data_IF_043337525045
#
_entry.id   IF_043337525045
#
_cell.length_a   1.000
_cell.length_b   1.000
_cell.length_c   1.000
_cell.angle_alpha   90.00
_cell.angle_beta   90.00
_cell.angle_gamma   90.00
#
_symmetry.space_group_name_H-M   'P 1'
#
loop_
_entity.id
_entity.type
_entity.pdbx_description
1 polymer ?
#
# COMPACT_ATOMS: atom_id res chain seq x y z
N UNK A 1 -13.05 36.62 -25.85
CA UNK A 1 -11.86 36.59 -25.00
C UNK A 1 -12.51 34.61 -24.63
N UNK A 2 -11.16 33.89 -24.98
CA UNK A 2 -11.10 32.64 -24.92
C UNK A 2 -10.67 32.10 -23.10
N UNK A 3 -11.27 31.67 -22.83
CA UNK A 3 -10.90 31.37 -20.93
C UNK A 3 -10.01 30.39 -21.42
N UNK A 4 -8.44 30.52 -21.19
CA UNK A 4 -7.49 29.24 -21.09
C UNK A 4 -8.13 28.63 -19.91
N UNK A 5 -8.86 27.39 -20.26
CA UNK A 5 -9.34 26.46 -18.84
C UNK A 5 -7.78 25.86 -18.60
N UNK A 6 -7.42 26.14 -17.32
CA UNK A 6 -6.19 26.00 -16.76
C UNK A 6 -6.06 24.33 -16.60
N UNK A 7 -4.97 23.37 -17.22
CA UNK A 7 -5.19 21.99 -17.12
C UNK A 7 -5.42 21.97 -14.94
N UNK A 8 -6.32 21.17 -15.32
CA UNK A 8 -6.29 20.48 -13.58
C UNK A 8 -4.51 19.85 -13.60
N UNK A 9 -4.40 20.15 -12.45
CA UNK A 9 -3.28 19.11 -11.90
C UNK A 9 -3.73 18.09 -11.91
N UNK A 10 -2.62 16.68 -12.38
CA UNK A 10 -3.10 15.10 -12.69
C UNK A 10 -3.46 14.98 -10.62
N UNK A 11 -4.65 13.80 -10.24
CA UNK A 11 -5.11 13.04 -9.37
C UNK A 11 -3.31 12.72 -8.53
N UNK A 12 -3.50 13.46 -7.32
CA UNK A 12 -2.60 13.07 -6.27
C UNK A 12 -2.36 11.56 -5.87
N UNK A 13 -2.14 10.91 -6.33
CA UNK A 13 -2.21 9.34 -6.26
C UNK A 13 -1.72 8.92 -4.42
N UNK A 14 -2.16 7.93 -4.40
CA UNK A 14 -1.64 7.60 -2.80
C UNK A 14 -1.62 6.41 -2.54
N UNK A 15 -1.69 5.26 -1.33
CA UNK A 15 -1.75 4.51 -0.79
C UNK A 15 -2.55 4.19 0.69
N UNK A 16 -3.05 3.34 0.90
CA UNK A 16 -2.88 3.27 2.46
C UNK A 16 -2.30 2.28 2.98
N UNK A 17 -1.96 2.60 4.27
CA UNK A 17 -0.77 1.35 5.00
C UNK A 17 -1.03 1.85 6.44
N UNK A 18 -0.33 0.67 7.39
CA UNK A 18 -0.06 0.48 8.52
C UNK A 18 1.35 0.51 9.27
N UNK A 19 1.86 1.60 8.90
CA UNK A 19 3.45 1.15 9.06
C UNK A 19 3.42 1.23 11.00
N UNK A 20 2.71 2.11 11.05
CA UNK A 20 2.93 2.46 13.03
C UNK A 20 2.79 1.46 13.61
N UNK A 21 1.60 0.69 13.24
CA UNK A 21 0.98 -0.50 14.24
C UNK A 21 1.16 -1.70 13.76
N UNK A 22 0.77 -2.14 12.50
CA UNK A 22 0.37 -3.30 12.39
C UNK A 22 1.54 -4.73 11.35
N UNK A 23 3.04 -3.70 11.06
CA UNK A 23 3.18 -4.47 10.14
C UNK A 23 4.99 -5.45 10.73
N UNK A 24 5.20 -6.00 12.11
CA UNK A 24 6.41 -6.10 12.77
C UNK A 24 7.23 -6.82 11.67
N UNK A 25 8.59 -6.50 11.79
CA UNK A 25 9.40 -6.87 10.40
C UNK A 25 9.61 -6.39 9.28
N UNK A 26 8.45 -5.71 8.85
CA UNK A 26 8.74 -4.87 7.34
C UNK A 26 8.99 -3.43 7.66
N UNK A 27 10.32 -2.94 7.75
CA UNK A 27 10.84 -1.50 7.69
C UNK A 27 10.11 -0.68 6.56
N UNK A 28 9.53 0.57 7.23
CA UNK A 28 9.33 1.84 6.82
C UNK A 28 10.08 2.42 5.40
N UNK A 29 11.18 2.30 5.67
CA UNK A 29 11.69 2.61 4.40
C UNK A 29 11.19 1.33 2.88
N UNK A 30 11.29 0.29 2.91
CA UNK A 30 10.70 -0.82 2.25
C UNK A 30 9.59 -0.49 1.85
N UNK A 31 8.55 0.29 3.08
CA UNK A 31 7.22 0.45 2.53
C UNK A 31 7.03 1.77 1.46
N UNK A 32 7.93 2.66 1.64
CA UNK A 32 8.07 3.99 0.65
C UNK A 32 8.93 3.50 -0.52
N UNK A 33 9.73 2.48 -0.01
CA UNK A 33 10.23 2.49 -2.04
C UNK A 33 9.30 1.89 -2.56
N UNK A 34 8.28 0.83 -2.48
CA UNK A 34 7.27 0.72 -3.11
C UNK A 34 6.33 1.64 -3.82
N UNK A 35 6.08 2.86 -2.23
CA UNK A 35 5.37 3.49 -3.50
C UNK A 35 6.00 4.22 -4.10
N UNK A 36 7.29 5.18 -3.80
CA UNK A 36 7.79 4.81 -4.97
C UNK A 36 8.34 4.55 -6.45
N UNK A 37 8.26 3.22 -6.50
CA UNK A 37 8.16 2.20 -7.34
C UNK A 37 7.23 2.17 -8.30
N UNK A 38 5.53 2.46 -7.48
CA UNK A 38 4.66 2.93 -7.98
C UNK A 38 3.96 3.93 -8.70
N UNK A 39 4.81 5.13 -8.20
CA UNK A 39 5.03 6.44 -8.70
C UNK A 39 3.82 7.13 -7.75
N UNK A 40 3.57 6.51 -6.56
CA UNK A 40 2.53 7.65 -5.86
C UNK A 40 3.44 8.66 -4.90
N UNK A 41 2.55 9.39 -4.29
CA UNK A 41 3.02 10.73 -4.04
C UNK A 41 2.43 11.26 -2.43
N UNK A 42 1.54 9.66 -2.13
CA UNK A 42 0.75 10.02 -0.64
C UNK A 42 0.89 8.89 0.19
N UNK A 43 1.10 8.63 1.50
CA UNK A 43 0.73 7.76 1.88
C UNK A 43 -0.13 8.04 3.56
N UNK A 44 -1.33 7.16 3.05
CA UNK A 44 -2.04 7.64 4.09
C UNK A 44 -1.97 6.47 5.04
N UNK A 45 -1.82 6.90 6.63
CA UNK A 45 -1.71 6.18 7.94
C UNK A 45 -2.43 6.34 8.96
N UNK A 46 -2.62 5.63 9.72
CA UNK A 46 -3.26 5.82 11.16
C UNK A 46 -2.46 6.14 12.21
N UNK A 47 -2.74 7.13 12.67
CA UNK A 47 -2.24 7.72 14.54
C UNK A 47 -3.45 7.99 15.03
N UNK A 48 -3.50 7.23 16.50
CA UNK A 48 -4.48 7.52 17.42
C UNK A 48 -3.74 7.79 18.67
N UNK A 49 -2.71 7.95 18.91
CA UNK A 49 -1.69 8.40 20.22
C UNK A 49 -1.03 9.15 19.91
N UNK A 50 -0.31 10.16 20.13
CA UNK A 50 0.53 11.53 20.67
C UNK A 50 1.77 10.34 21.08
N UNK A 51 1.51 9.59 22.22
CA UNK A 51 2.45 8.87 22.30
C UNK A 51 3.58 8.04 20.97
N UNK A 52 3.15 7.87 19.97
CA UNK A 52 3.32 7.50 18.54
C UNK A 52 3.76 8.57 17.76
N UNK A 53 4.05 9.67 18.17
CA UNK A 53 5.19 10.88 17.64
C UNK A 53 6.41 10.56 16.90
N UNK A 54 7.02 10.24 17.31
CA UNK A 54 8.19 9.89 17.35
C UNK A 54 8.17 8.84 15.88
N UNK A 55 7.54 7.93 15.86
CA UNK A 55 7.17 6.88 14.56
C UNK A 55 7.06 7.90 13.29
N UNK A 56 5.65 8.32 13.16
CA UNK A 56 5.35 10.01 12.47
C UNK A 56 6.65 10.35 11.88
N UNK A 57 7.75 11.12 12.99
CA UNK A 57 8.48 11.47 12.75
C UNK A 57 9.86 11.22 11.83
N UNK A 58 9.64 9.40 12.29
CA UNK A 58 10.63 9.10 11.48
C UNK A 58 10.07 8.72 9.65
N UNK A 59 8.52 8.12 10.05
CA UNK A 59 7.76 8.37 8.31
C UNK A 59 8.15 9.40 7.51
N UNK A 60 7.63 10.70 8.49
CA UNK A 60 7.74 11.90 7.61
C UNK A 60 9.46 12.29 7.05
N UNK A 61 9.90 12.21 8.18
CA UNK A 61 11.59 11.92 7.35
C UNK A 61 11.66 11.30 5.95
N UNK A 62 11.80 10.44 5.90
CA UNK A 62 11.82 8.70 5.41
C UNK A 62 10.89 9.26 3.42
N UNK A 63 9.88 9.79 4.28
CA UNK A 63 9.14 10.13 3.21
C UNK A 63 9.11 11.61 2.37
N UNK A 64 9.83 12.30 3.10
CA UNK A 64 10.50 13.44 2.39
C UNK A 64 11.84 13.25 1.53
N UNK A 65 12.41 12.01 2.00
CA UNK A 65 13.39 11.71 0.95
C UNK A 65 13.25 11.19 -0.03
N UNK A 66 12.31 10.83 -0.02
CA UNK A 66 11.45 10.01 -1.13
C UNK A 66 10.27 10.83 -2.13
N UNK A 67 9.77 11.92 -1.98
CA UNK A 67 9.28 12.85 -2.22
C UNK A 67 7.59 12.20 -2.04
N UNK A 68 7.45 11.55 -1.00
CA UNK A 68 6.39 10.88 -0.84
C UNK A 68 5.81 12.28 0.48
N UNK A 69 4.66 12.59 0.29
CA UNK A 69 3.53 13.51 1.77
C UNK A 69 3.06 12.43 2.47
N UNK A 70 2.84 12.85 3.82
CA UNK A 70 2.62 11.59 4.82
C UNK A 70 0.86 12.17 5.16
N UNK A 71 0.11 11.56 4.71
CA UNK A 71 -1.14 12.05 4.99
C UNK A 71 -1.83 11.11 6.73
N UNK A 72 -1.85 11.86 7.51
CA UNK A 72 -2.53 10.72 8.90
C UNK A 72 -4.05 11.55 9.09
N UNK A 73 -4.34 9.79 9.71
CA UNK A 73 -5.55 9.98 10.02
C UNK A 73 -5.74 9.35 11.41
N UNK A 74 -6.24 11.13 11.89
CA UNK A 74 -6.51 11.32 13.03
C UNK A 74 -7.74 10.37 14.02
N UNK A 75 -7.33 9.09 14.55
CA UNK A 75 -8.35 8.60 15.17
C UNK A 75 -8.38 8.47 16.89
N UNK A 76 -8.48 9.14 17.54
CA UNK A 76 -8.36 9.24 18.76
C UNK A 76 -8.49 7.94 19.62
N UNK A 77 -7.45 6.95 20.11
CA UNK A 77 -7.52 5.97 20.46
C UNK A 77 -8.03 5.17 21.88
N UNK A 78 -8.39 6.62 22.65
CA UNK A 78 -8.55 6.38 23.93
C UNK A 78 -9.85 6.86 24.30
N UNK A 79 -10.59 7.09 23.58
CA UNK A 79 -12.17 7.51 23.42
C UNK A 79 -13.07 6.49 23.73
N UNK A 80 -14.06 6.44 24.33
CA UNK A 80 -15.30 5.32 24.21
C UNK A 80 -16.82 6.23 24.39
N UNK A 81 -16.86 5.74 22.99
CA UNK A 81 -18.72 6.67 21.98
C UNK A 81 -19.55 6.16 22.86
N UNK A 82 -19.90 5.09 23.52
CA UNK A 82 -20.83 4.95 24.16
C UNK A 82 -20.62 5.26 26.04
N UNK A 83 -19.71 5.57 26.28
CA UNK A 83 -19.82 6.15 28.01
C UNK A 83 -19.95 7.09 28.07
N UNK A 84 -18.75 7.78 27.06
CA UNK A 84 -18.31 9.44 27.50
C UNK A 84 -18.85 10.21 27.22
N UNK A 85 -19.16 11.68 27.64
CA UNK A 85 -20.34 12.52 27.17
C UNK A 85 -19.14 13.68 26.34
N UNK A 86 -20.56 14.26 25.25
CA UNK A 86 -19.60 14.68 24.22
C UNK A 86 -18.73 15.97 24.24
N UNK A 87 -18.77 16.36 25.39
CA UNK A 87 -17.69 17.11 26.38
C UNK A 87 -16.13 16.88 26.25
N UNK A 88 -16.08 15.03 26.68
CA UNK A 88 -15.17 14.25 27.23
C UNK A 88 -14.36 14.46 25.79
N UNK A 89 -15.26 14.09 24.48
CA UNK A 89 -14.98 13.60 23.73
C UNK A 89 -14.56 14.46 22.65
N UNK A 90 -15.15 15.55 22.80
CA UNK A 90 -14.37 17.19 22.24
C UNK A 90 -12.96 17.31 22.91
N UNK A 91 -12.37 17.56 24.31
CA UNK A 91 -11.71 17.94 24.83
C UNK A 91 -10.07 16.75 24.46
N UNK A 92 -10.50 15.51 24.88
CA UNK A 92 -9.48 14.25 24.43
C UNK A 92 -9.11 14.58 22.30
N UNK A 93 -10.39 14.84 21.94
CA UNK A 93 -9.99 14.94 20.70
C UNK A 93 -9.43 16.43 19.72
N UNK A 94 -9.63 17.61 20.75
CA UNK A 94 -8.92 18.61 20.59
C UNK A 94 -7.42 19.02 21.05
N UNK A 95 -6.97 17.84 22.63
CA UNK A 95 -6.05 17.89 22.94
C UNK A 95 -5.03 17.07 22.33
N UNK A 96 -5.52 15.57 21.44
CA UNK A 96 -4.49 14.79 20.61
C UNK A 96 -4.36 15.88 19.48
N UNK A 97 -5.32 16.57 18.78
CA UNK A 97 -4.95 17.35 17.33
C UNK A 97 -3.97 18.28 17.76
N UNK A 98 -4.23 19.25 18.75
CA UNK A 98 -3.10 20.06 19.49
C UNK A 98 -1.86 19.40 19.43
N UNK A 99 -1.61 18.82 19.64
CA UNK A 99 -0.54 17.73 20.44
C UNK A 99 0.36 17.74 19.26
N UNK A 100 -0.23 16.63 18.08
CA UNK A 100 0.29 16.31 17.11
C UNK A 100 0.11 17.44 15.91
N UNK A 101 -0.60 18.17 16.13
CA UNK A 101 -0.15 19.86 14.93
C UNK A 101 0.72 20.45 15.30
N UNK A 102 0.91 20.76 16.40
CA UNK A 102 1.67 21.76 17.13
C UNK A 102 3.51 20.88 16.84
N UNK A 103 3.61 19.90 16.86
CA UNK A 103 4.52 18.79 16.83
C UNK A 103 4.83 19.05 14.85
N UNK A 104 3.90 18.43 14.18
CA UNK A 104 4.12 18.31 12.54
C UNK A 104 3.40 19.39 11.84
N UNK A 105 3.15 21.06 12.21
CA UNK A 105 3.05 21.91 11.49
C UNK A 105 3.74 22.32 10.26
N UNK A 106 4.93 22.03 10.17
CA UNK A 106 5.80 22.82 9.52
C UNK A 106 6.49 21.57 8.03
N UNK A 107 6.08 20.17 8.91
CA UNK A 107 6.29 19.24 7.73
C UNK A 107 4.72 18.19 7.04
N UNK A 108 4.01 18.80 7.62
CA UNK A 108 2.50 18.19 7.24
C UNK A 108 1.56 19.70 7.40
N UNK A 109 0.70 19.17 5.94
CA UNK A 109 -0.22 20.43 5.59
C UNK A 109 -1.70 19.64 5.60
N UNK A 110 -1.71 18.51 5.69
CA UNK A 110 -2.90 17.95 5.22
C UNK A 110 -3.23 16.73 6.15
N UNK A 111 -4.46 16.62 7.03
CA UNK A 111 -4.92 15.79 8.20
C UNK A 111 -6.29 15.20 7.80
N UNK A 112 -6.13 13.97 8.16
CA UNK A 112 -7.60 13.35 7.89
C UNK A 112 -8.23 13.26 9.33
N UNK A 113 -9.05 13.92 9.68
CA UNK A 113 -9.57 14.09 10.63
C UNK A 113 -10.76 13.20 11.18
N UNK A 114 -10.72 11.87 12.35
CA UNK A 114 -11.57 10.81 12.33
C UNK A 114 -11.40 9.58 10.71
N UNK A 115 -12.06 8.67 11.17
CA UNK A 115 -12.42 7.63 9.75
C UNK A 115 -13.66 7.04 9.91
N UNK A 116 -14.79 7.33 9.41
CA UNK A 116 -16.03 6.69 9.16
C UNK A 116 -16.78 6.73 10.73
N UNK A 117 -16.23 8.19 11.36
CA UNK A 117 -17.22 7.98 12.26
C UNK A 117 -18.26 7.99 12.43
N UNK A 118 -18.88 8.46 11.61
CA UNK A 118 -20.51 8.32 10.88
C UNK A 118 -21.37 7.28 10.69
N UNK A 119 -20.40 6.21 10.67
CA UNK A 119 -21.22 5.04 10.60
C UNK A 119 -21.56 4.18 12.44
N UNK A 120 -21.00 5.22 13.29
CA UNK A 120 -21.73 4.95 14.30
C UNK A 120 -23.07 5.51 14.98
N UNK A 121 -23.24 7.01 14.03
CA UNK A 121 -25.10 7.48 14.11
C UNK A 121 -25.38 6.88 13.62
N UNK A 122 -25.46 6.38 12.45
CA UNK A 122 -26.24 6.28 11.23
C UNK A 122 -27.49 5.29 12.38
N UNK A 123 -28.87 5.59 12.25
CA UNK A 123 -30.38 5.23 12.59
C UNK A 123 -30.59 3.98 12.33
N UNK A 124 -30.90 3.59 13.17
CA UNK A 124 -31.69 2.06 13.37
C UNK A 124 -32.82 1.71 13.89
N UNK A 125 -33.63 0.17 13.40
CA UNK A 125 -34.73 0.18 13.36
C UNK A 125 -35.42 0.88 14.43
N UNK A 126 -36.68 1.33 14.53
CA UNK A 126 -37.59 1.96 15.87
C UNK A 126 -36.82 3.13 16.26
N UNK A 127 -35.44 3.99 15.91
CA UNK A 127 -35.10 4.74 16.36
C UNK A 127 -35.78 6.26 16.17
N UNK A 128 -35.84 6.84 16.64
CA UNK A 128 -36.31 8.36 16.99
C UNK A 128 -35.33 9.22 15.65
N UNK A 129 -35.69 9.85 15.28
CA UNK A 129 -35.24 10.88 14.00
C UNK A 129 -35.06 12.09 14.98
N UNK A 130 -34.60 13.54 15.08
CA UNK A 130 -34.30 14.70 15.22
C UNK A 130 -35.98 14.98 15.11
N UNK A 131 -36.67 15.08 14.15
CA UNK A 131 -37.91 15.51 13.43
C UNK A 131 -38.90 15.08 14.52
N UNK A 132 -38.65 14.34 15.50
CA UNK A 132 -39.83 13.58 16.25
C UNK A 132 -40.37 12.43 15.32
N UNK A 133 -39.84 11.83 14.44
CA UNK A 133 -40.26 11.24 13.71
C UNK A 133 -39.70 10.02 13.73
N UNK A 134 -40.19 8.51 13.45
CA UNK A 134 -39.31 7.33 13.68
C UNK A 134 -39.36 6.41 11.98
N UNK A 135 -37.77 6.30 12.91
CA UNK A 135 -37.48 5.18 11.35
C UNK A 135 -37.99 3.78 11.32
N UNK A 136 -38.73 3.41 10.46
CA UNK A 136 -39.32 2.09 10.34
C UNK A 136 -38.64 1.07 11.17
N UNK A 137 -39.44 0.16 11.51
CA UNK A 137 -38.78 -1.13 12.65
C UNK A 137 -38.68 -1.73 11.37
N UNK A 138 -39.41 -2.47 10.39
CA UNK A 138 -39.54 -3.69 9.76
C UNK A 138 -38.53 -3.11 9.04
N UNK A 139 -37.36 -2.04 8.42
CA UNK A 139 -36.06 -1.61 7.54
C UNK A 139 -34.72 -2.10 8.58
N UNK A 140 -33.40 -2.66 7.53
CA UNK A 140 -32.21 -2.08 8.04
C UNK A 140 -31.74 -0.90 8.54
N UNK A 141 -30.78 -0.55 9.11
CA UNK A 141 -30.35 0.45 9.41
C UNK A 141 -30.20 1.06 7.73
N UNK A 142 -30.40 2.83 8.38
CA UNK A 142 -30.61 3.81 7.24
C UNK A 142 -29.10 3.75 6.29
N UNK A 143 -29.76 4.52 5.09
CA UNK A 143 -28.37 4.46 4.10
C UNK A 143 -27.41 5.85 4.09
N UNK A 144 -27.94 6.39 5.28
CA UNK A 144 -27.10 8.32 5.53
C UNK A 144 -27.37 9.10 4.42
N UNK A 145 -27.81 8.94 3.70
CA UNK A 145 -28.32 9.88 2.36
C UNK A 145 -28.57 11.51 2.86
N UNK A 146 -29.60 11.12 3.61
CA UNK A 146 -30.25 12.13 4.41
C UNK A 146 -29.80 12.53 5.67
N UNK A 147 -29.96 14.03 6.06
CA UNK A 147 -28.95 14.18 7.25
C UNK A 147 -30.25 13.95 8.54
N UNK A 148 -31.61 13.53 8.71
CA UNK A 148 -32.56 12.77 9.26
C UNK A 148 -32.01 11.21 9.34
N UNK A 149 -31.06 10.81 8.89
CA UNK A 149 -30.77 9.18 8.64
C UNK A 149 -29.44 9.26 10.11
N UNK A 150 -29.19 10.21 11.02
CA UNK A 150 -28.15 9.71 11.80
C UNK A 150 -29.21 10.35 13.03
N UNK A 151 -28.55 8.64 14.41
CA UNK A 151 -29.42 9.11 15.21
C UNK A 151 -28.65 10.35 16.34
N UNK A 152 -29.54 11.14 16.61
CA UNK A 152 -29.15 12.62 17.11
C UNK A 152 -28.03 12.21 18.15
N UNK A 153 -28.74 11.29 19.39
CA UNK A 153 -27.75 11.13 20.91
C UNK A 153 -26.08 10.38 20.20
N UNK A 154 -26.30 9.95 18.82
CA UNK A 154 -24.98 9.04 19.03
C UNK A 154 -24.26 10.30 17.73
N UNK A 155 -24.85 11.06 17.02
CA UNK A 155 -24.62 12.09 16.36
C UNK A 155 -23.49 13.04 17.16
N UNK A 156 -24.49 13.55 17.82
CA UNK A 156 -23.92 14.57 19.07
C UNK A 156 -22.37 14.11 19.69
N UNK A 157 -21.95 12.78 19.82
CA UNK A 157 -21.02 11.89 20.03
C UNK A 157 -20.03 12.51 19.24
N UNK A 158 -19.87 11.76 18.02
CA UNK A 158 -18.89 11.84 16.55
C UNK A 158 -19.00 13.32 16.13
N UNK A 159 -20.16 14.22 16.67
CA UNK A 159 -19.72 15.57 15.66
C UNK A 159 -18.71 16.34 17.25
N UNK A 160 -18.90 15.73 18.03
CA UNK A 160 -17.57 16.17 19.22
C UNK A 160 -16.67 15.92 18.68
N UNK A 161 -16.56 14.62 18.45
CA UNK A 161 -15.23 14.24 17.87
C UNK A 161 -14.55 15.10 16.98
N UNK A 162 -14.63 15.03 16.08
CA UNK A 162 -14.98 15.67 14.86
C UNK A 162 -14.60 17.38 14.47
N UNK A 163 -15.77 17.67 15.37
CA UNK A 163 -15.52 19.34 15.79
C UNK A 163 -14.07 19.44 17.15
N UNK A 164 -13.89 18.96 18.25
CA UNK A 164 -12.22 18.87 18.65
C UNK A 164 -11.11 18.64 17.89
N UNK A 165 -11.34 17.50 16.91
CA UNK A 165 -10.10 17.56 15.97
C UNK A 165 -9.99 18.79 14.97
N UNK A 166 -11.21 19.69 14.56
CA UNK A 166 -11.18 20.38 13.76
C UNK A 166 -10.52 21.68 14.15
N UNK A 167 -11.09 21.86 15.37
CA UNK A 167 -11.16 23.17 16.02
C UNK A 167 -9.41 23.10 16.86
N UNK A 168 -8.64 21.74 17.35
CA UNK A 168 -7.41 21.82 17.42
C UNK A 168 -6.95 21.95 16.48
N UNK A 169 -6.92 21.23 15.24
CA UNK A 169 -5.99 21.70 13.88
C UNK A 169 -6.11 23.25 13.96
N UNK A 170 -6.75 23.93 13.90
CA UNK A 170 -6.99 25.34 13.48
C UNK A 170 -6.46 25.93 14.57
N UNK A 171 -6.72 25.82 15.54
CA UNK A 171 -5.75 26.52 16.98
C UNK A 171 -3.75 26.47 16.67
N UNK A 172 -3.16 25.84 16.05
CA UNK A 172 -2.89 25.24 16.23
C UNK A 172 -1.81 26.21 14.91
N UNK A 173 -2.48 25.63 13.46
CA UNK A 173 -2.37 26.34 12.32
C UNK A 173 -3.54 26.65 11.56
N UNK A 174 -3.84 27.62 11.40
CA UNK A 174 -5.20 27.89 10.43
C UNK A 174 -4.87 27.50 9.32
N UNK A 175 -3.40 27.56 8.73
CA UNK A 175 -3.41 27.39 7.36
C UNK A 175 -3.43 25.26 7.24
N UNK A 176 -3.12 24.81 8.44
CA UNK A 176 -3.24 23.20 8.24
C UNK A 176 -4.69 22.91 7.58
N UNK A 177 -4.66 22.50 6.23
CA UNK A 177 -5.95 21.64 5.51
C UNK A 177 -6.38 19.96 6.42
N UNK A 178 -8.19 21.12 7.14
CA UNK A 178 -8.77 19.31 7.60
C UNK A 178 -9.37 19.27 6.44
N UNK A 179 -9.05 17.74 6.46
CA UNK A 179 -9.81 16.32 5.55
C UNK A 179 -10.59 15.90 6.35
N UNK A 180 -12.13 15.78 6.10
CA UNK A 180 -12.98 15.15 6.60
C UNK A 180 -14.07 14.46 6.03
N UNK A 181 -14.52 13.23 5.89
CA UNK A 181 -15.37 12.29 5.31
C UNK A 181 -16.03 11.30 5.97
N UNK A 182 -16.11 10.51 4.98
CA UNK A 182 -17.52 9.04 6.04
C UNK A 182 -16.88 7.70 4.89
N UNK A 183 -17.54 7.09 5.37
CA UNK A 183 -17.40 5.48 5.01
C UNK A 183 -17.63 4.85 3.29
N UNK A 184 -18.00 6.29 2.75
CA UNK A 184 -18.68 6.06 1.18
C UNK A 184 -19.94 5.34 1.69
N UNK A 185 -20.62 4.42 0.53
CA UNK A 185 -21.97 3.93 0.19
C UNK A 185 -23.23 5.21 -0.36
N UNK A 186 -24.38 5.66 0.74
CA UNK A 186 -24.92 6.74 0.55
C UNK A 186 -24.51 7.46 1.85
N UNK A 187 -23.54 8.03 2.47
CA UNK A 187 -23.23 8.34 3.48
C UNK A 187 -22.85 9.71 3.43
N UNK A 188 -23.51 10.64 2.21
CA UNK A 188 -23.37 12.16 2.38
C UNK A 188 -24.29 12.91 2.85
N UNK A 189 -25.39 12.57 3.73
CA UNK A 189 -25.96 13.17 4.42
C UNK A 189 -24.96 13.57 5.64
N UNK A 190 -23.85 12.88 5.79
CA UNK A 190 -23.10 13.50 6.92
C UNK A 190 -22.82 14.54 6.98
N UNK A 191 -22.05 14.77 5.53
CA UNK A 191 -21.89 16.52 5.15
C UNK A 191 -22.64 17.18 5.86
N UNK A 192 -24.12 16.89 5.34
CA UNK A 192 -25.04 18.06 6.12
C UNK A 192 -24.66 18.34 7.26
N UNK A 193 -24.87 17.05 8.23
CA UNK A 193 -24.87 17.04 9.40
C UNK A 193 -23.65 18.34 10.35
N UNK A 194 -22.50 17.68 9.60
CA UNK A 194 -21.28 18.68 10.11
C UNK A 194 -21.49 20.12 10.08
N UNK A 195 -22.03 20.77 9.06
CA UNK A 195 -22.32 21.87 8.00
C UNK A 195 -23.56 22.41 9.17
N UNK A 196 -24.38 22.12 9.79
CA UNK A 196 -25.29 22.55 10.86
C UNK A 196 -25.25 22.32 12.15
N UNK A 197 -23.87 21.83 12.20
CA UNK A 197 -23.57 21.67 14.02
C UNK A 197 -21.98 22.50 13.61
N UNK A 198 -21.72 23.24 12.26
CA UNK A 198 -20.29 24.33 12.20
C UNK A 198 -18.99 23.90 12.33
N UNK A 199 -18.94 22.22 11.92
CA UNK A 199 -17.58 21.48 11.83
C UNK A 199 -17.18 22.00 10.46
N UNK A 200 -15.87 22.89 10.57
CA UNK A 200 -15.11 22.75 9.26
C UNK A 200 -14.15 22.38 8.55
N UNK A 201 -14.10 21.65 7.56
CA UNK A 201 -13.21 21.12 6.92
C UNK A 201 -12.95 21.82 5.29
N UNK A 202 -11.70 21.34 5.16
CA UNK A 202 -11.38 21.93 3.71
C UNK A 202 -10.75 21.02 2.52
N UNK A 203 -11.24 20.08 2.74
CA UNK A 203 -11.19 19.04 2.16
C UNK A 203 -12.06 17.80 1.95
N UNK A 204 -13.12 17.40 1.36
CA UNK A 204 -14.56 16.52 1.35
C UNK A 204 -13.93 14.78 1.53
N UNK A 205 -13.73 14.45 2.07
CA UNK A 205 -13.22 13.02 1.92
C UNK A 205 -14.24 11.83 1.66
N UNK A 206 -13.64 11.26 0.53
CA UNK A 206 -14.94 9.70 0.27
C UNK A 206 -14.34 8.64 0.36
N UNK A 207 -14.90 7.40 0.27
CA UNK A 207 -15.12 5.92 -0.07
C UNK A 207 -15.39 5.44 -0.64
N UNK A 208 -14.87 4.30 -1.77
CA UNK A 208 -15.49 3.87 -2.98
C UNK A 208 -15.03 2.56 -2.94
N UNK A 209 -16.16 1.25 -2.85
CA UNK A 209 -15.28 -0.18 -3.40
C UNK A 209 -16.34 -0.42 -4.33
N UNK A 210 -16.06 -0.12 -5.60
CA UNK A 210 -16.61 -1.23 -6.76
C UNK A 210 -18.10 -0.28 -7.10
N UNK A 211 -18.31 0.86 -6.46
CA UNK A 211 -19.59 1.80 -7.46
C UNK A 211 -18.91 2.63 -8.26
N UNK A 212 -19.86 3.22 -8.78
CA UNK A 212 -19.64 4.44 -9.21
C UNK A 212 -19.72 5.57 -8.72
N UNK A 213 -18.07 6.48 -8.20
CA UNK A 213 -18.73 7.68 -7.27
C UNK A 213 -19.73 9.19 -7.73
N UNK A 214 -20.05 9.03 -9.34
CA UNK A 214 -20.07 10.22 -9.65
C UNK A 214 -21.36 10.83 -8.91
N UNK A 215 -22.42 9.98 -8.49
CA UNK A 215 -23.29 10.64 -7.98
C UNK A 215 -23.44 11.17 -6.08
N UNK A 216 -21.83 10.62 -5.90
CA UNK A 216 -21.54 11.41 -4.33
C UNK A 216 -20.59 12.55 -4.64
N UNK A 217 -20.05 11.84 -5.91
CA UNK A 217 -18.85 13.63 -5.95
C UNK A 217 -19.23 14.61 -6.30
N UNK A 218 -20.75 14.73 -7.27
CA UNK A 218 -21.39 15.48 -7.52
C UNK A 218 -22.64 16.09 -5.97
N UNK A 219 -22.68 15.07 -5.18
CA UNK A 219 -23.21 15.92 -4.21
C UNK A 219 -22.29 16.54 -2.91
N UNK A 220 -21.28 15.42 -3.34
CA UNK A 220 -19.63 16.44 -2.27
C UNK A 220 -19.52 17.89 -2.65
N UNK A 221 -19.56 17.88 -3.94
CA UNK A 221 -18.88 19.09 -4.94
C UNK A 221 -20.16 20.46 -4.51
N UNK A 222 -21.27 20.05 -4.53
CA UNK A 222 -22.41 20.86 -3.42
C UNK A 222 -21.85 21.94 -2.31
N UNK A 223 -20.30 21.17 -1.32
CA UNK A 223 -20.03 21.78 -0.19
C UNK A 223 -18.50 23.17 -0.91
N UNK A 224 -18.87 22.57 -2.05
CA UNK A 224 -17.37 23.67 -2.61
C UNK A 224 -16.07 23.31 -2.35
N UNK A 225 -15.74 22.40 -1.66
CA UNK A 225 -14.26 22.07 -1.47
C UNK A 225 -13.77 20.87 -2.55
N UNK A 226 -12.38 20.68 -2.15
CA UNK A 226 -11.92 19.64 -3.34
C UNK A 226 -11.96 18.39 -2.51
N UNK A 227 -12.55 17.20 -3.84
CA UNK A 227 -12.64 15.79 -2.96
C UNK A 227 -11.44 15.52 -3.19
N UNK A 228 -11.03 14.30 -1.95
CA UNK A 228 -9.94 13.56 -1.76
C UNK A 228 -10.81 11.81 -1.96
N UNK A 229 -10.54 11.05 -2.47
CA UNK A 229 -11.11 9.21 -2.21
C UNK A 229 -9.93 9.07 -1.90
N UNK A 230 -9.86 8.70 -0.21
CA UNK A 230 -8.51 8.21 0.32
C UNK A 230 -8.97 7.11 0.53
N UNK A 231 -10.03 6.14 0.16
CA UNK A 231 -9.85 4.83 0.25
C UNK A 231 -10.47 4.54 -0.88
N UNK A 232 -10.13 3.75 -1.35
CA UNK A 232 -10.45 3.35 -3.07
C UNK A 232 -10.24 1.45 -3.11
N UNK A 233 -10.77 0.71 -3.43
CA UNK A 233 -10.65 -0.22 -3.99
C UNK A 233 -11.42 -1.55 -4.64
N UNK A 234 -11.88 -2.77 -5.14
CA UNK A 234 -12.40 -3.50 -5.97
C UNK A 234 -13.50 -4.18 -4.29
N UNK A 235 -14.30 -4.33 -4.37
CA UNK A 235 -15.11 -4.51 -3.32
C UNK A 235 -14.69 -5.79 -2.33
N UNK A 236 -14.45 -6.81 -2.82
CA UNK A 236 -13.55 -7.74 -1.88
C UNK A 236 -12.06 -7.83 -2.53
N UNK A 237 -11.07 -7.02 -2.38
CA UNK A 237 -9.73 -6.86 -2.97
C UNK A 237 -9.88 -8.04 -4.18
N UNK A 238 -8.55 -9.03 -3.23
CA UNK A 238 -8.12 -10.21 -4.31
C UNK A 238 -8.66 -11.33 -3.55
N UNK A 239 -9.88 -11.66 -2.35
CA UNK A 239 -10.08 -12.97 -2.10
C UNK A 239 -10.73 -13.74 -2.60
N UNK A 240 -11.61 -12.90 -3.76
CA UNK A 240 -12.35 -14.00 -5.04
C UNK A 240 -11.37 -14.05 -6.43
N UNK A 241 -10.22 -13.13 -6.79
CA UNK A 241 -9.85 -12.99 -7.56
C UNK A 241 -8.90 -11.75 -7.70
N UNK A 242 -7.73 -12.30 -7.46
CA UNK A 242 -6.32 -11.09 -7.66
C UNK A 242 -6.17 -10.45 -9.19
N UNK A 243 -6.97 -11.10 -10.40
CA UNK A 243 -7.21 -10.40 -11.57
C UNK A 243 -8.39 -9.32 -11.74
N UNK A 244 -9.36 -10.05 -10.96
CA UNK A 244 -10.50 -8.94 -10.65
C UNK A 244 -10.15 -8.10 -9.97
N UNK A 245 -9.41 -8.02 -8.95
CA UNK A 245 -9.30 -7.15 -8.03
C UNK A 245 -7.89 -5.67 -9.01
N UNK A 246 -7.33 -6.08 -10.23
CA UNK A 246 -6.17 -5.60 -11.00
C UNK A 246 -7.06 -5.12 -11.57
N UNK A 247 -7.90 -5.28 -12.32
CA UNK A 247 -9.15 -4.93 -13.13
C UNK A 247 -10.37 -3.83 -12.62
N UNK A 248 -10.35 -3.75 -11.28
CA UNK A 248 -11.29 -3.39 -10.57
C UNK A 248 -10.66 -1.90 -9.93
N UNK A 249 -9.36 -2.28 -10.00
CA UNK A 249 -8.44 -0.76 -9.20
C UNK A 249 -8.17 0.04 -10.26
N UNK A 250 -7.87 -0.83 -11.61
CA UNK A 250 -7.71 0.21 -13.09
C UNK A 250 -9.18 0.83 -13.48
N UNK A 251 -10.75 0.32 -13.54
CA UNK A 251 -11.51 1.08 -13.98
C UNK A 251 -12.13 2.12 -12.78
N UNK A 252 -11.99 1.86 -11.55
CA UNK A 252 -11.43 2.78 -10.52
C UNK A 252 -10.79 4.31 -10.57
N UNK A 253 -10.06 3.73 -11.22
CA UNK A 253 -8.55 5.16 -11.48
C UNK A 253 -9.07 5.53 -12.31
N UNK A 254 -9.22 5.15 -13.66
CA UNK A 254 -9.48 5.57 -14.87
C UNK A 254 -10.98 6.24 -14.62
N UNK A 255 -12.00 5.94 -13.84
CA UNK A 255 -13.14 6.74 -13.82
C UNK A 255 -12.66 8.18 -12.75
N UNK A 256 -12.03 8.15 -11.83
CA UNK A 256 -12.08 9.42 -10.95
C UNK A 256 -10.85 10.39 -11.93
N UNK A 257 -10.11 9.18 -13.04
CA UNK A 257 -9.37 10.48 -13.76
C UNK A 257 -10.52 11.17 -15.16
N UNK A 258 -10.99 10.50 -15.07
CA UNK A 258 -12.36 11.30 -15.97
C UNK A 258 -13.70 12.17 -15.42
N UNK A 259 -14.00 11.95 -14.29
CA UNK A 259 -14.55 12.81 -13.12
C UNK A 259 -13.59 14.05 -12.36
N UNK A 260 -12.37 14.13 -12.57
CA UNK A 260 -11.47 14.97 -11.67
C UNK A 260 -11.86 16.47 -11.80
N UNK A 261 -11.74 16.84 -13.47
CA UNK A 261 -11.92 17.94 -13.77
C UNK A 261 -13.29 18.87 -13.16
N UNK A 262 -14.23 17.68 -13.24
CA UNK A 262 -16.28 18.15 -13.32
C UNK A 262 -16.24 18.07 -11.61
N UNK A 263 -15.46 17.66 -10.89
CA UNK A 263 -15.68 17.23 -9.22
C UNK A 263 -14.60 17.67 -8.41
N UNK A 264 -13.52 18.15 -8.64
CA UNK A 264 -12.32 18.47 -8.30
C UNK A 264 -11.77 17.67 -7.37
N UNK A 265 -11.44 16.31 -8.04
CA UNK A 265 -10.58 14.90 -7.55
C UNK A 265 -9.45 15.64 -7.20
N UNK A 266 -8.89 16.02 -6.10
CA UNK A 266 -7.21 16.24 -6.03
C UNK A 266 -6.54 14.97 -5.64
N UNK A 267 -7.03 13.89 -4.95
CA UNK A 267 -6.26 12.73 -4.54
C UNK A 267 -6.97 11.29 -4.56
N UNK A 268 -6.67 10.51 -4.75
CA UNK A 268 -7.10 9.34 -4.39
C UNK A 268 -5.73 8.35 -3.90
N UNK A 269 -6.36 7.68 -2.82
CA UNK A 269 -5.07 6.47 -2.28
C UNK A 269 -6.14 5.09 -2.41
N UNK A 270 -5.04 3.97 -2.85
CA UNK A 270 -5.70 2.61 -2.76
C UNK A 270 -5.71 2.28 -1.53
N UNK A 271 -6.88 1.52 -0.91
CA UNK A 271 -6.83 0.48 0.05
C UNK A 271 -6.68 -0.94 -0.13
N UNK A 272 -5.44 -1.02 -0.23
CA UNK A 272 -4.01 -0.92 0.54
C UNK A 272 -2.99 -1.57 -0.04
N UNK A 273 -1.74 -0.68 0.35
CA UNK A 273 -0.21 -1.32 0.26
C UNK A 273 -0.06 -2.89 0.70
N UNK A 274 -0.31 -3.63 1.63
CA UNK A 274 0.08 -4.60 1.88
C UNK A 274 -1.38 -5.35 2.63
N UNK A 275 -1.17 -7.04 2.07
CA UNK A 275 -2.51 -7.92 2.77
C UNK A 275 -2.45 -7.43 4.43
N UNK A 276 -3.19 -7.36 4.87
CA UNK A 276 -3.74 -7.90 6.25
C UNK A 276 -4.03 -9.15 7.08
N UNK A 277 -3.59 -9.92 6.51
CA UNK A 277 -4.15 -11.43 6.45
C UNK A 277 -4.26 -12.00 8.29
N UNK A 278 -3.77 -11.30 9.16
CA UNK A 278 -4.32 -11.23 10.95
C UNK A 278 -6.04 -11.38 10.43
N UNK A 279 -6.74 -10.34 9.76
CA UNK A 279 -8.28 -10.21 9.35
C UNK A 279 -8.83 -11.16 8.97
N UNK A 280 -8.22 -11.98 8.31
CA UNK A 280 -8.47 -13.37 7.56
C UNK A 280 -9.63 -14.49 8.37
N UNK A 281 -10.82 -14.68 8.00
CA UNK A 281 -10.94 -14.96 6.78
C UNK A 281 -11.79 -13.86 6.44
N UNK A 282 -12.17 -12.02 6.64
CA UNK A 282 -12.38 -11.14 6.24
C UNK A 282 -11.95 -10.67 5.18
N UNK A 283 -12.93 -10.13 4.30
CA UNK A 283 -12.41 -9.86 2.95
C UNK A 283 -10.49 -8.91 3.28
N UNK A 284 -11.38 -7.47 3.98
CA UNK A 284 -10.33 -7.02 4.19
C UNK A 284 -8.89 -7.15 4.45
N UNK A 285 -8.66 -8.79 4.93
CA UNK A 285 -7.23 -9.60 4.65
C UNK A 285 -6.84 -9.61 3.55
N UNK A 286 -7.42 -9.39 2.12
CA UNK A 286 -6.97 -9.57 0.78
C UNK A 286 -6.93 -7.86 0.09
N UNK A 287 -7.13 -7.19 0.66
CA UNK A 287 -7.01 -5.54 0.42
C UNK A 287 -6.02 -4.92 -0.55
N UNK A 288 -4.65 -5.38 -0.15
CA UNK A 288 -3.21 -4.98 -0.35
C UNK A 288 -2.83 -5.42 -1.87
N UNK A 289 -1.87 -4.35 -2.13
CA UNK A 289 -1.80 -4.49 -3.71
C UNK A 289 -0.42 -5.80 -3.87
N UNK A 290 0.15 -6.27 -2.44
CA UNK A 290 1.69 -7.18 -2.09
C UNK A 290 1.01 -8.22 -0.79
N UNK A 291 1.00 -9.20 -1.23
CA UNK A 291 1.12 -10.65 -0.29
C UNK A 291 2.29 -9.99 0.95
N UNK A 292 1.17 -9.85 2.41
CA UNK A 292 1.54 -10.60 3.46
C UNK A 292 2.01 -11.79 4.00
N UNK A 293 3.35 -12.16 4.25
CA UNK A 293 3.12 -13.73 4.69
C UNK A 293 3.67 -13.79 6.40
N UNK A 294 3.11 -14.83 7.00
CA UNK A 294 3.63 -14.99 8.47
C UNK A 294 4.29 -15.61 8.49
N UNK A 295 5.04 -15.05 9.55
CA UNK A 295 6.53 -15.82 9.94
C UNK A 295 6.25 -16.83 10.76
N UNK A 296 6.95 -18.18 11.24
CA UNK A 296 6.76 -19.25 11.70
C UNK A 296 7.34 -18.73 13.57
N UNK A 297 8.30 -17.66 13.06
CA UNK A 297 8.67 -17.46 14.92
C UNK A 297 7.87 -16.04 15.04
N UNK A 298 6.94 -15.81 14.45
CA UNK A 298 6.37 -14.51 14.75
C UNK A 298 6.39 -13.02 13.34
N UNK A 299 5.77 -12.44 13.38
CA UNK A 299 5.88 -10.94 11.98
C UNK A 299 5.98 -11.54 11.17
N UNK A 300 6.20 -10.70 10.28
CA UNK A 300 5.90 -10.60 8.69
C UNK A 300 7.07 -10.71 7.91
N UNK A 301 6.90 -11.21 6.60
CA UNK A 301 7.80 -10.83 5.35
C UNK A 301 6.67 -10.51 4.00
N UNK A 302 7.26 -10.12 3.34
CA UNK A 302 6.85 -9.15 2.25
C UNK A 302 6.63 -10.65 1.40
N UNK A 303 5.69 -10.56 0.47
CA UNK A 303 5.41 -12.33 -0.24
C UNK A 303 5.23 -11.02 -1.81
N UNK A 304 5.00 -11.91 -2.98
CA UNK A 304 5.11 -11.43 -4.40
C UNK A 304 4.35 -10.04 -4.08
N UNK A 305 4.26 -9.32 -5.40
CA UNK A 305 3.29 -8.63 -5.75
C UNK A 305 2.29 -9.21 -6.74
N UNK A 306 0.92 -8.88 -6.03
CA UNK A 306 -0.25 -9.45 -7.16
C UNK A 306 -0.23 -8.64 -8.27
N UNK A 307 -1.28 -9.02 -9.38
CA UNK A 307 -1.53 -8.53 -10.66
C UNK A 307 -1.63 -6.76 -10.33
N UNK A 308 -2.75 -6.48 -9.41
CA UNK A 308 -3.30 -5.12 -9.32
C UNK A 308 -1.64 -4.44 -8.59
N UNK A 309 -1.03 -4.84 -8.10
CA UNK A 309 0.53 -3.60 -8.16
C UNK A 309 0.86 -3.22 -9.93
N UNK A 310 1.12 -4.17 -10.41
CA UNK A 310 1.58 -4.25 -11.23
C UNK A 310 0.79 -3.45 -12.12
N UNK A 311 -0.86 -3.50 -12.35
CA UNK A 311 -1.70 -2.78 -12.63
C UNK A 311 -1.83 -1.16 -12.45
N UNK A 312 -1.91 -0.77 -10.83
CA UNK A 312 -1.58 0.25 -10.24
C UNK A 312 -0.44 0.77 -10.73
N UNK A 313 0.51 0.70 -11.48
CA UNK A 313 2.08 1.04 -11.86
C UNK A 313 2.00 1.18 -13.04
N UNK A 314 1.52 0.71 -13.75
CA UNK A 314 1.65 0.91 -15.00
C UNK A 314 0.59 1.70 -15.55
N UNK A 315 -0.65 2.04 -14.85
CA UNK A 315 -1.20 3.32 -14.73
C UNK A 315 -1.17 4.73 -14.78
N UNK A 316 0.23 4.63 -13.46
CA UNK A 316 0.81 5.69 -12.86
C UNK A 316 1.62 6.20 -14.03
N UNK A 317 2.39 5.14 -13.80
CA UNK A 317 3.65 5.23 -14.93
C UNK A 317 4.38 4.94 -15.74
N UNK A 318 2.86 4.12 -16.72
CA UNK A 318 3.25 3.53 -17.97
C UNK A 318 4.48 2.13 -17.87
N UNK A 319 4.03 1.43 -18.73
CA UNK A 319 5.09 -0.03 -19.03
C UNK A 319 6.51 0.06 -18.80
N UNK A 320 7.33 -0.66 -17.87
CA UNK A 320 8.12 -0.80 -17.58
C UNK A 320 9.30 -1.38 -18.17
N UNK A 321 10.15 -0.80 -19.08
CA UNK A 321 10.98 -1.27 -20.02
C UNK A 321 11.71 -2.37 -19.30
N UNK A 322 11.82 -3.34 -19.52
CA UNK A 322 12.31 -5.02 -18.88
C UNK A 322 14.12 -4.63 -18.79
N UNK A 323 14.61 -4.39 -17.66
CA UNK A 323 15.98 -3.97 -16.95
C UNK A 323 16.95 -5.51 -17.93
N UNK A 324 18.06 -4.53 -18.14
CA UNK A 324 19.04 -5.45 -18.61
C UNK A 324 20.28 -5.17 -17.75
N UNK A 325 20.60 -6.38 -16.94
CA UNK A 325 21.62 -7.15 -16.19
C UNK A 325 22.76 -5.91 -16.76
N UNK A 326 23.22 -5.71 -15.25
CA UNK A 326 24.85 -4.36 -15.97
C UNK A 326 25.66 -5.49 -14.42
N UNK A 327 26.72 -5.61 -14.90
CA UNK A 327 27.92 -6.67 -14.51
C UNK A 327 29.02 -5.82 -13.85
N UNK A 328 30.12 -5.43 -13.14
CA UNK A 328 31.26 -4.90 -12.57
C UNK A 328 31.96 -6.32 -12.78
N UNK A 329 32.09 -7.47 -12.85
CA UNK A 329 32.38 -8.77 -13.10
C UNK A 329 31.92 -9.60 -13.83
N UNK A 330 32.99 -10.90 -13.93
CA UNK A 330 32.38 -11.68 -14.99
C UNK A 330 32.00 -13.14 -14.23
N UNK A 331 30.56 -13.11 -13.46
CA UNK A 331 30.42 -14.57 -13.35
C UNK A 331 31.25 -16.40 -13.96
N UNK A 332 31.88 -15.83 -14.83
CA UNK A 332 32.77 -16.99 -15.44
C UNK A 332 33.95 -17.21 -14.51
N UNK A 333 34.76 -15.49 -14.54
CA UNK A 333 35.63 -15.67 -13.80
C UNK A 333 36.54 -16.12 -12.45
N UNK A 334 35.29 -16.72 -12.06
CA UNK A 334 35.86 -17.43 -10.79
C UNK A 334 37.21 -17.99 -11.26
N UNK A 335 38.16 -18.15 -10.05
CA UNK A 335 39.41 -18.11 -10.18
C UNK A 335 39.69 -19.83 -10.15
N UNK A 336 39.87 -20.99 -10.69
CA UNK A 336 39.55 -22.03 -10.13
C UNK A 336 40.96 -22.70 -9.28
N UNK A 337 41.61 -22.08 -8.98
CA UNK A 337 42.61 -21.76 -7.55
C UNK A 337 41.73 -21.69 -6.32
N UNK A 338 40.27 -20.95 -6.36
CA UNK A 338 39.96 -20.80 -4.82
C UNK A 338 39.39 -21.72 -4.15
N UNK A 339 38.88 -21.92 -3.38
CA UNK A 339 37.61 -22.79 -2.43
C UNK A 339 36.59 -22.62 -3.30
N UNK A 340 36.06 -23.99 -3.36
CA UNK A 340 34.84 -24.10 -3.85
C UNK A 340 33.47 -23.24 -3.24
N UNK A 341 33.58 -22.97 -2.06
CA UNK A 341 32.46 -22.27 -1.61
C UNK A 341 32.72 -20.66 -1.55
N UNK A 342 34.20 -20.30 -2.04
CA UNK A 342 34.60 -18.91 -1.98
C UNK A 342 33.76 -18.03 -3.78
N UNK A 343 34.01 -19.44 -4.33
CA UNK A 343 33.60 -19.38 -6.01
C UNK A 343 32.07 -19.30 -5.89
N UNK A 344 31.82 -19.82 -5.22
CA UNK A 344 30.48 -20.17 -5.11
C UNK A 344 29.83 -18.76 -4.87
N UNK A 345 30.21 -18.15 -3.70
CA UNK A 345 29.73 -16.82 -3.37
C UNK A 345 29.96 -15.85 -4.32
N UNK A 346 30.76 -15.68 -4.70
CA UNK A 346 31.64 -14.33 -5.30
C UNK A 346 30.93 -14.44 -6.65
N UNK A 347 30.53 -15.87 -7.03
CA UNK A 347 29.59 -16.39 -8.49
C UNK A 347 28.06 -15.67 -8.36
N UNK A 348 27.28 -16.32 -6.87
CA UNK A 348 26.22 -16.32 -7.08
C UNK A 348 26.09 -14.56 -6.54
N UNK A 349 27.03 -13.48 -6.19
CA UNK A 349 27.10 -12.36 -6.12
C UNK A 349 26.88 -11.54 -7.36
N UNK A 350 27.64 -11.83 -8.19
CA UNK A 350 28.07 -11.39 -9.32
C UNK A 350 27.15 -11.53 -10.77
N UNK A 351 26.92 -13.16 -10.63
CA UNK A 351 25.76 -13.53 -11.31
C UNK A 351 24.53 -12.37 -10.78
N UNK A 352 23.87 -12.62 -9.45
CA UNK A 352 22.48 -11.80 -9.40
C UNK A 352 22.50 -10.53 -9.28
N UNK A 353 23.30 -10.17 -8.82
CA UNK A 353 23.47 -8.20 -7.75
C UNK A 353 24.45 -7.67 -8.92
N UNK A 354 25.56 -8.32 -10.05
CA UNK A 354 26.15 -8.01 -10.23
C UNK A 354 27.29 -7.03 -10.21
N UNK A 355 27.89 -7.33 -8.81
CA UNK A 355 28.93 -6.79 -8.49
C UNK A 355 29.92 -8.22 -6.94
N UNK A 356 31.12 -7.84 -6.80
CA UNK A 356 31.60 -8.44 -5.82
C UNK A 356 31.21 -8.21 -4.80
N UNK A 357 30.71 -9.08 -3.91
CA UNK A 357 30.42 -8.90 -2.10
C UNK A 357 31.21 -8.55 -1.50
N UNK A 358 31.09 -7.51 -0.29
CA UNK A 358 31.72 -7.25 0.37
C UNK A 358 32.37 -8.11 1.54
N UNK A 359 33.34 -7.80 2.15
CA UNK A 359 34.28 -9.08 2.46
C UNK A 359 33.69 -9.21 4.20
N UNK A 360 32.85 -8.73 4.84
CA UNK A 360 31.64 -8.95 6.36
C UNK A 360 30.61 -10.28 5.15
N UNK A 361 29.81 -9.79 4.34
CA UNK A 361 28.87 -10.65 3.50
C UNK A 361 29.79 -11.66 3.05
N UNK A 362 30.16 -11.53 2.05
CA UNK A 362 31.37 -13.05 1.71
C UNK A 362 31.92 -14.14 2.64
N UNK A 363 32.11 -13.14 4.22
CA UNK A 363 32.78 -14.16 4.95
C UNK A 363 31.42 -14.94 5.87
N UNK A 364 30.69 -14.83 5.89
CA UNK A 364 29.18 -15.13 6.33
C UNK A 364 28.78 -16.63 5.49
N UNK A 365 28.80 -15.71 3.79
CA UNK A 365 28.37 -17.48 3.01
C UNK A 365 29.39 -17.85 2.91
N UNK A 366 30.62 -17.88 2.87
CA UNK A 366 31.05 -18.75 2.82
C UNK A 366 31.09 -20.08 3.81
N UNK A 367 31.19 -19.30 5.07
CA UNK A 367 30.98 -20.03 6.16
C UNK A 367 30.11 -20.80 6.14
N UNK A 368 28.80 -20.16 5.73
CA UNK A 368 27.11 -21.17 5.72
C UNK A 368 27.31 -22.59 4.50
N UNK A 369 28.13 -21.85 3.31
CA UNK A 369 28.33 -23.01 2.57
C UNK A 369 29.99 -24.36 2.96
N UNK A 370 30.18 -24.01 4.15
CA UNK A 370 31.28 -24.75 4.20
C UNK A 370 30.87 -25.26 5.24
N UNK A 371 29.81 -25.17 6.06
CA UNK A 371 28.87 -26.09 7.02
C UNK A 371 27.93 -26.68 6.42
N UNK A 372 27.75 -26.45 5.08
CA UNK A 372 26.47 -27.28 4.36
C UNK A 372 25.06 -26.73 5.18
N UNK A 373 25.15 -25.33 5.62
CA UNK A 373 23.97 -24.75 6.28
C UNK A 373 22.64 -24.04 4.64
N UNK A 374 23.59 -23.62 3.80
CA UNK A 374 22.87 -23.45 2.40
C UNK A 374 23.87 -24.14 1.35
N UNK A 375 23.35 -23.71 0.35
CA UNK A 375 23.68 -24.22 -1.41
C UNK A 375 24.13 -23.15 -1.70
N UNK A 376 24.53 -22.92 -2.58
CA UNK A 376 25.01 -21.84 -4.01
C UNK A 376 23.08 -21.38 -4.44
N UNK A 377 22.17 -22.37 -4.87
CA UNK A 377 21.34 -22.21 -5.36
C UNK A 377 20.29 -21.54 -4.48
N UNK A 378 20.25 -22.10 -3.33
CA UNK A 378 19.32 -21.11 -2.13
C UNK A 378 19.90 -19.78 -1.86
N UNK A 379 20.87 -19.86 -1.93
CA UNK A 379 21.83 -18.24 -1.95
C UNK A 379 21.39 -17.58 -3.16
N UNK A 380 21.61 -17.89 -4.37
CA UNK A 380 21.33 -16.89 -4.91
C UNK A 380 20.14 -16.23 -5.04
N UNK A 381 18.86 -17.57 -4.68
CA UNK A 381 17.19 -17.22 -4.40
C UNK A 381 17.55 -16.43 -3.57
N UNK A 382 18.17 -16.65 -2.69
CA UNK A 382 18.13 -15.63 -1.27
C UNK A 382 18.44 -13.70 -1.34
N UNK A 383 19.54 -13.78 -2.82
CA UNK A 383 20.09 -12.54 -2.76
C UNK A 383 19.14 -11.93 -4.03
N UNK A 384 18.35 -12.81 -4.76
CA UNK A 384 16.94 -12.25 -5.66
C UNK A 384 15.75 -11.91 -5.09
N UNK A 385 16.06 -12.26 -3.59
CA UNK A 385 14.62 -11.36 -2.88
C UNK A 385 15.06 -10.71 -2.19
N UNK A 386 16.25 -10.47 -2.05
CA UNK A 386 16.69 -8.58 -1.28
C UNK A 386 16.69 -7.46 -1.75
N UNK A 387 16.40 -6.74 -0.81
CA UNK A 387 15.97 -5.48 -1.24
C UNK A 387 17.12 -4.56 -2.30
N UNK A 388 18.31 -5.36 -2.21
CA UNK A 388 19.72 -4.70 -3.22
C UNK A 388 18.97 -5.02 -4.68
N UNK A 389 18.78 -6.16 -4.73
CA UNK A 389 17.94 -6.65 -5.96
C UNK A 389 16.92 -6.07 -6.44
N UNK A 390 16.13 -5.55 -5.80
CA UNK A 390 14.87 -4.93 -6.38
C UNK A 390 15.45 -3.38 -6.69
N UNK A 391 15.99 -2.95 -5.78
CA UNK A 391 16.60 -1.61 -6.25
C UNK A 391 17.51 -1.60 -7.22
N UNK A 392 18.28 -2.52 -7.59
CA UNK A 392 18.78 -2.47 -8.83
C UNK A 392 18.55 -2.70 -10.38
N UNK A 393 17.23 -3.77 -10.01
CA UNK A 393 16.51 -4.47 -11.03
C UNK A 393 14.69 -3.82 -10.76
N UNK A 394 14.61 -3.01 -10.26
CA UNK A 394 13.18 -2.92 -9.95
C UNK A 394 12.30 -4.32 -10.55
N UNK A 395 12.80 -5.21 -10.10
CA UNK A 395 12.22 -6.59 -10.71
C UNK A 395 10.55 -6.79 -10.17
N UNK A 396 10.73 -6.29 -8.92
CA UNK A 396 9.46 -5.95 -8.00
C UNK A 396 8.19 -5.90 -9.08
N UNK A 397 8.32 -4.78 -9.58
CA UNK A 397 7.23 -4.01 -10.96
C UNK A 397 7.66 -4.16 -12.04
N UNK A 398 8.13 -5.62 -12.80
CA UNK A 398 7.61 -6.08 -13.94
C UNK A 398 6.57 -6.62 -14.06
N UNK A 399 6.32 -6.91 -15.35
CA UNK A 399 4.88 -7.76 -16.00
C UNK A 399 5.70 -9.08 -15.74
N UNK A 400 4.73 -10.03 -15.39
CA UNK A 400 5.18 -11.43 -15.51
C UNK A 400 5.93 -11.95 -16.89
N UNK A 401 5.31 -11.51 -18.15
CA UNK A 401 6.35 -11.79 -18.82
C UNK A 401 7.63 -10.77 -19.05
N UNK A 402 7.79 -9.88 -18.66
CA UNK A 402 9.24 -9.24 -18.47
C UNK A 402 9.88 -9.51 -17.65
N UNK A 403 9.15 -10.23 -16.38
CA UNK A 403 10.18 -10.88 -15.25
C UNK A 403 10.96 -11.63 -15.90
N UNK A 404 10.30 -12.76 -16.44
CA UNK A 404 11.17 -14.25 -17.22
C UNK A 404 11.71 -13.62 -17.87
N UNK A 405 11.83 -12.70 -19.44
CA UNK A 405 12.62 -12.27 -20.15
C UNK A 405 13.85 -11.94 -19.33
N UNK A 406 13.89 -10.92 -18.12
CA UNK A 406 15.02 -10.46 -17.22
C UNK A 406 15.38 -11.57 -17.00
N UNK A 407 15.22 -12.54 -16.38
CA UNK A 407 15.65 -13.66 -15.75
C UNK A 407 16.51 -14.72 -16.81
N UNK A 408 16.07 -14.93 -17.74
CA UNK A 408 16.45 -15.49 -18.77
C UNK A 408 17.85 -14.46 -19.04
N UNK A 409 17.69 -12.86 -19.17
CA UNK A 409 19.06 -12.32 -18.91
C UNK A 409 19.92 -12.60 -18.41
N UNK A 410 19.36 -12.50 -17.04
CA UNK A 410 20.15 -12.44 -16.09
C UNK A 410 20.52 -13.45 -15.81
N UNK A 411 20.06 -15.23 -15.81
CA UNK A 411 20.89 -16.10 -15.49
C UNK A 411 21.51 -17.02 -16.74
N UNK A 412 21.21 -16.50 -17.62
CA UNK A 412 21.49 -17.37 -19.17
C UNK A 412 22.30 -16.45 -20.18
N UNK A 413 22.02 -14.91 -20.12
CA UNK A 413 22.78 -14.22 -20.56
C UNK A 413 22.36 -14.01 -21.88
N UNK A 414 21.06 -14.48 -22.15
CA UNK A 414 20.18 -14.86 -23.37
C UNK A 414 18.93 -14.22 -23.58
N UNK A 415 18.63 -13.61 -24.68
CA UNK A 415 16.73 -13.65 -24.70
C UNK A 415 15.88 -14.61 -24.91
N UNK A 416 14.74 -14.81 -23.64
CA UNK A 416 14.11 -16.35 -23.47
C UNK A 416 13.12 -16.15 -24.86
N UNK A 417 13.74 -17.68 -25.58
CA UNK A 417 12.96 -18.47 -26.55
C UNK A 417 11.68 -17.67 -26.06
N UNK A 418 10.35 -18.02 -26.94
CA UNK A 418 9.46 -17.41 -27.26
C UNK A 418 8.13 -18.74 -26.18
N UNK A 419 8.57 -19.78 -26.69
CA UNK A 419 8.20 -21.02 -26.02
C UNK A 419 8.18 -20.96 -23.86
N UNK A 420 9.16 -20.45 -23.98
CA UNK A 420 9.49 -20.41 -22.72
C UNK A 420 9.09 -19.12 -21.84
N UNK A 421 9.21 -17.63 -22.27
CA UNK A 421 8.66 -16.72 -22.36
C UNK A 421 6.85 -16.74 -21.96
N UNK A 422 6.08 -17.32 -22.72
CA UNK A 422 4.87 -17.90 -23.15
C UNK A 422 4.36 -18.93 -21.77
N UNK A 423 5.23 -20.15 -21.59
CA UNK A 423 5.15 -21.03 -20.76
C UNK A 423 5.15 -20.74 -19.02
N UNK A 424 6.30 -19.74 -19.07
CA UNK A 424 6.66 -19.25 -17.54
C UNK A 424 5.97 -18.24 -17.07
N UNK A 425 5.33 -17.08 -18.73
CA UNK A 425 4.34 -16.11 -18.19
C UNK A 425 3.12 -16.92 -17.48
N UNK A 426 2.34 -17.56 -18.46
CA UNK A 426 0.95 -18.25 -18.40
C UNK A 426 0.88 -18.86 -16.61
N UNK A 427 1.83 -19.96 -16.45
CA UNK A 427 2.09 -20.13 -15.21
C UNK A 427 2.33 -18.98 -13.89
N UNK A 428 3.02 -17.88 -13.90
CA UNK A 428 3.05 -16.81 -12.94
C UNK A 428 1.57 -16.52 -13.03
N UNK A 429 0.76 -15.50 -14.41
CA UNK A 429 -0.24 -15.23 -14.56
C UNK A 429 -1.60 -15.98 -13.96
N UNK A 430 -1.26 -17.50 -13.60
CA UNK A 430 -2.15 -18.61 -13.48
C UNK A 430 -2.11 -18.70 -11.91
N UNK A 431 -1.00 -18.39 -11.36
CA UNK A 431 -1.17 -18.59 -9.91
C UNK A 431 -0.47 -19.80 -9.52
N UNK A 432 -0.25 -20.65 -10.79
CA UNK A 432 0.32 -22.19 -10.52
C UNK A 432 1.98 -21.98 -10.46
N UNK A 433 2.53 -20.83 -10.57
CA UNK A 433 3.99 -21.04 -10.24
C UNK A 433 4.33 -19.57 -9.47
N UNK A 434 5.45 -19.45 -8.45
CA UNK A 434 5.95 -17.73 -8.28
C UNK A 434 7.06 -17.84 -8.86
N UNK A 435 7.77 -16.38 -8.83
CA UNK A 435 8.49 -16.16 -9.52
C UNK A 435 9.99 -16.61 -9.17
N UNK A 436 9.99 -17.17 -8.14
CA UNK A 436 11.14 -17.58 -7.33
C UNK A 436 10.92 -19.52 -7.62
N UNK A 437 10.00 -20.33 -8.27
CA UNK A 437 9.51 -21.15 -8.73
C UNK A 437 10.50 -21.20 -10.25
N UNK A 438 9.92 -20.22 -10.63
CA UNK A 438 10.34 -19.70 -12.25
C UNK A 438 11.90 -19.84 -12.37
N UNK A 439 13.12 -18.81 -11.19
CA UNK A 439 13.73 -18.72 -11.12
C UNK A 439 14.91 -19.90 -10.82
N UNK A 440 13.99 -20.91 -9.80
CA UNK A 440 14.84 -22.57 -9.62
C UNK A 440 14.81 -23.00 -10.75
N UNK A 441 13.92 -23.15 -11.43
CA UNK A 441 13.60 -23.46 -13.10
C UNK A 441 14.60 -23.18 -13.92
N UNK A 442 14.71 -22.42 -14.32
CA UNK A 442 16.18 -21.72 -15.03
C UNK A 442 17.63 -22.67 -14.09
N UNK A 443 17.44 -22.31 -13.08
CA UNK A 443 19.00 -22.35 -12.46
C UNK A 443 18.65 -24.08 -12.52
N UNK A 444 18.06 -24.25 -12.22
CA UNK A 444 18.22 -26.33 -12.80
C UNK A 444 18.15 -26.54 -14.07
N UNK A 445 18.01 -26.03 -15.27
CA UNK A 445 17.59 -26.14 -16.50
C UNK A 445 19.24 -26.38 -16.68
N UNK A 446 19.46 -27.88 -17.82
CA UNK A 446 20.46 -28.54 -17.99
C UNK A 446 21.51 -27.09 -18.86
N UNK A 447 20.30 -26.14 -19.33
CA UNK A 447 21.83 -24.45 -19.98
C UNK A 447 22.55 -24.37 -19.05
N UNK A 448 21.80 -23.51 -17.76
CA UNK A 448 22.30 -23.16 -16.16
C UNK A 448 23.29 -23.66 -16.31
N UNK A 449 23.31 -24.97 -15.45
CA UNK A 449 24.13 -26.15 -14.77
C UNK A 449 25.30 -26.43 -15.49
N UNK A 450 25.02 -26.57 -17.46
CA UNK A 450 26.22 -26.60 -18.17
C UNK A 450 27.00 -25.40 -18.06
N UNK A 451 26.73 -24.29 -18.34
CA UNK A 451 27.12 -22.85 -18.60
C UNK A 451 28.35 -22.83 -17.52
N UNK A 452 27.82 -22.89 -16.33
CA UNK A 452 28.59 -22.75 -14.92
C UNK A 452 28.47 -23.95 -14.12
N UNK A 453 28.83 -24.98 -14.66
CA UNK A 453 29.65 -26.31 -14.11
C UNK A 453 30.71 -25.71 -13.01
N UNK A 454 31.43 -25.15 -13.42
CA UNK A 454 33.00 -24.73 -12.50
C UNK A 454 32.62 -24.06 -11.16
N UNK A 455 31.42 -23.70 -11.23
CA UNK A 455 31.03 -22.94 -9.73
C UNK A 455 29.42 -23.31 -9.34
N UNK A 456 29.26 -24.68 -9.63
CA UNK A 456 27.94 -25.43 -9.19
C UNK A 456 28.73 -26.75 -8.37
N UNK A 457 28.36 -26.95 -7.51
CA UNK A 457 28.77 -28.51 -6.98
C UNK A 457 27.69 -29.13 -7.91
N UNK A 458 27.70 -30.46 -8.69
CA UNK A 458 27.04 -31.24 -9.30
C UNK A 458 26.33 -32.33 -8.61
N UNK A 459 27.06 -32.39 -7.51
CA UNK A 459 26.40 -33.38 -6.71
C UNK A 459 25.32 -32.78 -5.66
N UNK A 460 25.41 -31.63 -5.31
CA UNK A 460 24.32 -30.92 -4.02
C UNK A 460 22.56 -31.17 -4.53
N UNK A 461 22.20 -31.45 -5.96
CA UNK A 461 21.20 -30.78 -6.90
C UNK A 461 19.89 -31.84 -5.98
N UNK A 462 20.15 -32.22 -5.02
CA UNK A 462 18.92 -33.06 -5.17
C UNK A 462 17.89 -32.79 -4.10
N UNK A 463 17.84 -31.83 -3.32
CA UNK A 463 16.74 -31.71 -1.83
C UNK A 463 16.41 -30.37 -2.10
N UNK A 464 14.83 -29.93 -2.34
CA UNK A 464 13.94 -29.04 -2.00
C UNK A 464 14.34 -28.68 -0.89
N UNK A 465 14.00 -27.53 0.13
CA UNK A 465 14.04 -27.33 1.05
C UNK A 465 12.30 -27.41 1.32
N UNK A 466 12.01 -27.85 2.68
CA UNK A 466 10.59 -28.13 2.76
C UNK A 466 9.72 -26.74 3.15
N UNK A 467 8.69 -26.84 2.22
CA UNK A 467 8.42 -25.51 1.85
C UNK A 467 7.44 -24.88 3.27
#
# INVERSE_FOLDING_TARGET
MATTASASADILWGVNGHPITAYPGIGIERQLDFLKDLGMKSYRINISDAGRASDLAVLVKEGKERGIDILPVIIPGDIDLDKESAEELYDKAHELAVTLGSQFKDDIRVWELGNEMENYAIIKPCEKRDDGSQYPCEWGPAGGVGSLEYYGPRWAKVSAVLKGLSDGMTAVDPQIRKAIGTAGWGHVGAFERMRQDGIKWDVSVWHMYGEDPEWALKKLAEYGQPIWVTEFNNPYGSQRSEQQQAEGLKQAMMRLKELQGEYKVEAAHVYELLDETYWAPSFEAYMGLIRLIAKSDGGWIIGEPKPAYIAVREFIRGQRPTPRPRRDCDPAQSGISTPLSVRQASFAFCLVLGRKGDTETMKRWVEALESDETNVTTMMLTLMRSDEFNRRYAAFGLTDRAYVGFLYQLLLGRPADEYGLDTYAKHLSGGTMTREHVALGIILSSEFQSKYAANLDVNSVTSLPPG
#
